data_IF_266714487983
#
_entry.id   IF_266714487983
#
_cell.length_a   1.000
_cell.length_b   1.000
_cell.length_c   1.000
_cell.angle_alpha   90.00
_cell.angle_beta   90.00
_cell.angle_gamma   90.00
#
_symmetry.space_group_name_H-M   'P 1'
#
loop_
_entity.id
_entity.type
_entity.pdbx_description
1 polymer ?
#
# COMPACT_ATOMS: atom_id res chain seq x y z
N UNK A 1 -14.15 15.39 -3.29
CA UNK A 1 -12.83 15.22 -3.94
C UNK A 1 -11.61 14.80 -3.33
N UNK A 2 -11.53 15.76 -2.79
CA UNK A 2 -10.27 15.73 -1.41
C UNK A 2 -10.52 15.02 -0.94
N UNK A 3 -11.00 14.67 0.31
CA UNK A 3 -10.83 13.28 0.99
C UNK A 3 -10.39 12.10 0.16
N UNK A 4 -11.01 11.68 -1.10
CA UNK A 4 -10.44 10.64 -1.57
C UNK A 4 -9.04 10.36 -1.85
N UNK A 5 -8.87 11.13 -2.19
CA UNK A 5 -7.05 11.69 -2.61
C UNK A 5 -6.45 11.67 -1.73
N UNK A 6 -6.92 12.44 -0.04
CA UNK A 6 -6.61 12.32 1.14
C UNK A 6 -6.54 10.44 1.57
N UNK A 7 -7.71 10.00 1.53
CA UNK A 7 -7.82 8.51 1.99
C UNK A 7 -6.99 7.49 0.70
N UNK A 8 -6.40 7.81 -0.31
CA UNK A 8 -5.87 6.90 -1.33
C UNK A 8 -4.26 7.13 -0.90
N UNK A 9 -3.57 8.52 -0.55
CA UNK A 9 -2.08 8.92 -0.16
C UNK A 9 -1.90 8.24 1.41
N UNK A 10 -3.26 8.51 1.75
CA UNK A 10 -2.89 7.28 3.27
C UNK A 10 -2.95 6.16 3.27
N UNK A 11 -3.55 5.10 2.72
CA UNK A 11 -3.81 4.38 1.99
C UNK A 11 -2.08 3.85 1.34
N UNK A 12 -1.51 4.38 0.60
CA UNK A 12 -0.82 4.51 0.34
C UNK A 12 0.62 4.15 0.54
N UNK A 13 0.88 5.37 2.06
CA UNK A 13 1.76 5.47 3.20
C UNK A 13 1.74 4.05 3.90
N UNK A 14 0.38 3.57 4.62
CA UNK A 14 0.23 2.50 5.16
C UNK A 14 0.73 1.31 4.54
N UNK A 15 0.38 1.40 2.94
CA UNK A 15 1.09 0.12 2.41
C UNK A 15 2.24 0.17 2.17
N UNK A 16 3.36 1.53 2.11
CA UNK A 16 4.71 1.04 2.00
C UNK A 16 5.46 1.05 3.50
N UNK A 17 4.77 1.70 4.63
CA UNK A 17 5.09 1.07 5.47
C UNK A 17 5.17 -0.74 5.53
N UNK A 18 4.16 -1.34 5.47
CA UNK A 18 3.82 -2.75 5.34
C UNK A 18 5.04 -3.38 4.55
N UNK A 19 5.62 -2.90 3.46
CA UNK A 19 6.04 -3.43 2.42
C UNK A 19 7.68 -3.12 2.91
N UNK A 20 7.86 -1.77 3.69
CA UNK A 20 8.93 -1.57 4.18
C UNK A 20 9.22 -2.70 5.55
N UNK A 21 8.42 -3.13 6.78
CA UNK A 21 8.29 -3.93 7.67
C UNK A 21 8.66 -5.51 7.50
N UNK A 22 7.83 -5.73 6.24
CA UNK A 22 8.62 -7.08 5.29
C UNK A 22 10.05 -7.32 4.67
N UNK A 23 10.31 -6.29 4.57
CA UNK A 23 11.81 -6.02 3.99
C UNK A 23 12.99 -6.11 5.15
N UNK A 24 12.32 -5.51 6.43
CA UNK A 24 13.14 -5.27 7.53
C UNK A 24 13.01 -6.70 8.45
N UNK A 25 12.03 -7.02 8.71
CA UNK A 25 12.02 -8.13 9.17
C UNK A 25 11.51 -9.79 8.85
N UNK A 26 11.35 -9.48 7.64
CA UNK A 26 11.43 -11.13 6.47
C UNK A 26 9.87 -11.81 7.05
N UNK A 27 9.96 -13.31 7.55
CA UNK A 27 8.79 -13.97 7.55
C UNK A 27 8.29 -13.57 8.81
N UNK A 28 9.20 -12.84 9.87
CA UNK A 28 8.76 -12.10 11.02
C UNK A 28 8.01 -11.19 11.33
N UNK A 29 7.73 -9.83 10.33
CA UNK A 29 7.05 -9.10 9.92
C UNK A 29 5.30 -9.03 9.67
N UNK A 30 5.16 -10.52 9.26
CA UNK A 30 3.34 -11.02 9.06
C UNK A 30 3.09 -11.09 10.56
N UNK A 31 3.79 -11.45 11.70
CA UNK A 31 3.16 -11.81 13.26
C UNK A 31 2.79 -10.02 13.52
N UNK A 32 3.93 -9.21 13.16
CA UNK A 32 3.77 -8.07 13.62
C UNK A 32 2.44 -7.48 12.89
N UNK A 33 2.12 -7.43 11.76
CA UNK A 33 1.13 -6.78 10.55
C UNK A 33 -0.43 -7.38 10.81
N UNK A 34 -0.08 -8.52 11.23
CA UNK A 34 -1.29 -9.37 11.63
C UNK A 34 -1.09 -10.32 13.04
N UNK A 35 -1.47 -9.63 14.23
CA UNK A 35 -1.36 -10.37 14.87
C UNK A 35 -2.23 -11.75 15.06
N UNK A 36 -1.66 -13.31 15.54
CA UNK A 36 -2.64 -13.86 15.87
C UNK A 36 -3.13 -14.83 15.13
N UNK A 37 -3.19 -14.75 13.56
CA UNK A 37 -2.68 -15.76 12.21
C UNK A 37 -1.65 -16.83 12.36
N UNK A 38 -2.04 -17.66 12.45
CA UNK A 38 -1.12 -18.96 11.52
C UNK A 38 -0.59 -18.27 10.40
N UNK A 39 1.03 -17.38 10.56
CA UNK A 39 1.21 -17.92 9.41
C UNK A 39 2.04 -18.93 9.08
N UNK A 40 1.83 -19.52 7.07
CA UNK A 40 3.02 -19.95 6.67
C UNK A 40 3.90 -18.97 5.51
N UNK A 41 4.64 -19.65 5.48
CA UNK A 41 6.01 -18.73 5.03
C UNK A 41 5.47 -18.18 3.49
N UNK A 42 4.52 -19.03 2.96
CA UNK A 42 3.73 -18.40 1.86
C UNK A 42 2.69 -17.08 1.49
N UNK A 43 2.18 -16.82 3.08
CA UNK A 43 1.90 -15.42 2.91
C UNK A 43 2.80 -14.19 2.81
N UNK A 44 4.09 -14.66 3.57
CA UNK A 44 5.27 -13.62 3.22
C UNK A 44 5.45 -13.11 1.76
N UNK A 45 5.38 -14.30 1.19
CA UNK A 45 6.04 -14.57 -0.03
C UNK A 45 5.34 -13.75 -0.96
N UNK A 46 3.58 -13.67 -0.76
CA UNK A 46 2.30 -13.74 -1.69
C UNK A 46 2.42 -12.10 -1.05
N UNK A 47 2.71 -11.52 0.41
CA UNK A 47 2.93 -9.47 0.29
C UNK A 47 3.67 -9.30 0.10
N UNK A 48 5.26 -9.86 -0.08
CA UNK A 48 6.08 -9.34 -0.88
C UNK A 48 6.17 -9.13 -2.58
N UNK A 49 5.43 -9.94 -3.12
CA UNK A 49 5.11 -10.11 -4.53
C UNK A 49 3.44 -9.28 -4.62
N UNK A 50 2.75 -9.14 -3.93
CA UNK A 50 1.56 -7.85 -4.55
C UNK A 50 1.67 -6.68 -3.91
N UNK A 51 2.02 -5.89 -2.98
CA UNK A 51 2.45 -4.83 -2.38
C UNK A 51 2.84 -3.83 -3.34
N UNK A 52 4.50 -4.42 -3.95
CA UNK A 52 4.90 -3.44 -4.79
C UNK A 52 3.68 -2.73 -6.04
N UNK A 53 2.79 -3.92 -6.38
CA UNK A 53 1.95 -3.70 -7.30
C UNK A 53 0.69 -3.05 -6.55
N UNK A 54 0.10 -2.85 -5.76
CA UNK A 54 -0.71 -2.35 -5.30
C UNK A 54 -0.36 -0.74 -4.64
N UNK A 55 1.20 -0.34 -4.51
CA UNK A 55 1.67 0.71 -4.72
C UNK A 55 1.97 1.38 -5.91
N UNK A 56 1.92 0.46 -6.53
CA UNK A 56 2.05 1.49 -8.73
C UNK A 56 0.61 1.70 -8.78
N UNK A 57 -0.37 0.88 -8.25
CA UNK A 57 -1.85 1.03 -8.48
C UNK A 57 -2.22 1.92 -8.06
N UNK A 58 -2.04 1.93 -6.63
CA UNK A 58 -2.24 3.48 -6.10
C UNK A 58 -1.78 4.78 -6.15
N UNK A 59 -0.79 4.88 -6.94
CA UNK A 59 0.30 5.63 -7.36
C UNK A 59 -0.06 6.67 -8.40
N UNK A 60 -0.28 5.34 -9.61
CA UNK A 60 -1.64 5.49 -10.43
C UNK A 60 -2.16 6.12 -10.43
N UNK A 61 -3.27 6.00 -9.48
CA UNK A 61 -4.54 6.37 -9.29
C UNK A 61 -4.81 7.97 -8.44
N UNK A 62 -3.81 8.28 -7.97
CA UNK A 62 -3.83 9.01 -6.89
C UNK A 62 -3.25 10.82 -8.44
N UNK A 63 -1.92 9.75 -9.04
CA UNK A 63 -2.25 10.75 -10.04
C UNK A 63 -3.01 10.99 -10.90
N UNK A 64 -3.94 10.19 -11.51
CA UNK A 64 -5.06 10.76 -12.62
C UNK A 64 -5.74 11.44 -12.06
N UNK A 65 -6.32 11.48 -10.43
CA UNK A 65 -7.29 12.09 -10.07
C UNK A 65 -6.73 13.57 -9.91
N UNK A 66 -5.26 13.69 -9.67
CA UNK A 66 -4.71 15.42 -9.20
C UNK A 66 -4.78 16.24 -11.06
N UNK A 67 -5.04 14.85 -12.02
CA UNK A 67 -4.62 15.66 -12.86
C UNK A 67 -6.17 16.28 -13.71
N UNK A 68 -6.84 15.58 -13.24
CA UNK A 68 -8.37 15.93 -13.28
C UNK A 68 -9.07 16.90 -12.97
N UNK A 69 -8.66 16.86 -11.30
CA UNK A 69 -8.65 18.49 -10.41
C UNK A 69 -8.08 19.27 -10.93
N UNK A 70 -7.17 19.31 -11.17
CA UNK A 70 -6.10 20.61 -12.17
C UNK A 70 -6.51 21.07 -13.56
N UNK A 71 -7.63 19.85 -14.09
CA UNK A 71 -7.80 20.57 -15.19
C UNK A 71 -9.36 21.16 -15.10
N UNK A 72 -10.46 20.48 -14.38
CA UNK A 72 -11.55 21.05 -13.77
C UNK A 72 -11.38 22.79 -12.67
N UNK A 73 -9.91 22.73 -12.89
CA UNK A 73 -10.28 24.38 -11.83
C UNK A 73 -9.49 25.37 -13.04
N UNK A 74 -9.89 24.95 -14.24
CA UNK A 74 -9.32 26.22 -15.03
C UNK A 74 -10.73 26.19 -16.33
#
# INVERSE_FOLDING_TARGET
MNHLVGNLKSSLEETKERLNLLNAHGVEAVNILYPGLNYSGLLFYKLLESLPKEIERLEKRIREIEIIQTMDSR
#
